data_IF_806973637574
#
_entry.id   IF_806973637574
#
_cell.length_a   1.000
_cell.length_b   1.000
_cell.length_c   1.000
_cell.angle_alpha   90.00
_cell.angle_beta   90.00
_cell.angle_gamma   90.00
#
_symmetry.space_group_name_H-M   'P 1'
#
loop_
_entity.id
_entity.type
_entity.pdbx_description
1 polymer ?
#
# COMPACT_ATOMS: atom_id res chain seq x y z
N UNK A 1 17.55 14.61 -16.88
CA UNK A 1 16.47 14.42 -16.42
C UNK A 1 15.14 14.83 -17.14
N UNK A 2 14.86 13.76 -17.65
CA UNK A 2 13.03 13.77 -18.69
C UNK A 2 12.60 14.97 -17.87
N UNK A 3 11.86 16.16 -18.81
CA UNK A 3 11.25 17.11 -18.38
C UNK A 3 9.50 16.06 -18.01
N UNK A 4 9.42 16.00 -16.99
CA UNK A 4 7.41 14.46 -16.89
C UNK A 4 6.80 15.76 -17.25
N UNK A 5 6.41 16.99 -17.32
CA UNK A 5 5.53 17.80 -17.38
C UNK A 5 5.73 18.34 -18.90
N UNK A 6 6.40 18.41 -19.41
CA UNK A 6 6.36 18.46 -20.79
C UNK A 6 5.78 16.98 -21.63
N UNK A 7 6.28 15.97 -21.00
CA UNK A 7 5.76 14.83 -21.84
C UNK A 7 4.47 14.37 -21.43
N UNK A 8 3.71 14.88 -20.23
CA UNK A 8 2.80 14.11 -19.73
C UNK A 8 1.94 15.16 -20.37
N UNK A 9 1.99 16.68 -20.55
CA UNK A 9 1.62 17.48 -21.46
C UNK A 9 1.02 16.60 -22.61
N UNK A 10 1.87 16.39 -22.93
CA UNK A 10 1.69 15.83 -24.82
C UNK A 10 1.59 14.36 -24.78
N UNK A 11 1.38 13.44 -23.57
CA UNK A 11 0.37 12.20 -23.27
C UNK A 11 -0.79 12.52 -23.12
N UNK A 12 -1.34 13.87 -22.56
CA UNK A 12 -2.52 14.22 -22.17
C UNK A 12 -3.39 14.50 -23.74
N UNK A 13 -2.43 15.34 -24.95
CA UNK A 13 -2.67 15.73 -26.11
C UNK A 13 -2.76 14.33 -27.18
N UNK A 14 -2.63 12.71 -26.93
CA UNK A 14 -2.89 12.11 -27.56
C UNK A 14 -1.51 10.73 -27.83
N UNK A 15 -0.50 11.91 -27.72
CA UNK A 15 0.82 11.36 -28.02
C UNK A 15 1.49 10.96 -26.33
N UNK A 16 1.54 9.60 -25.83
CA UNK A 16 1.80 8.68 -24.89
C UNK A 16 3.33 7.99 -25.26
N UNK A 17 3.65 7.72 -26.28
CA UNK A 17 5.03 7.50 -26.19
C UNK A 17 5.98 7.87 -26.02
N UNK A 18 6.11 8.97 -25.56
CA UNK A 18 7.85 9.48 -25.18
C UNK A 18 7.51 9.29 -23.71
N UNK A 19 6.10 9.89 -22.73
CA UNK A 19 6.32 9.54 -21.64
C UNK A 19 6.51 7.93 -20.79
N UNK A 20 6.21 7.42 -21.94
CA UNK A 20 6.23 5.59 -21.62
C UNK A 20 7.41 5.26 -21.59
N UNK A 21 8.09 5.71 -22.89
CA UNK A 21 9.61 5.54 -22.99
C UNK A 21 10.53 5.94 -21.96
N UNK A 22 10.34 7.22 -21.18
CA UNK A 22 10.43 7.79 -20.68
C UNK A 22 10.86 7.06 -19.07
N UNK A 23 9.45 6.78 -18.64
CA UNK A 23 9.58 6.12 -17.46
C UNK A 23 9.94 4.57 -17.60
N UNK A 24 9.84 3.91 -18.85
CA UNK A 24 10.25 2.21 -18.93
C UNK A 24 11.76 2.29 -18.92
N UNK A 25 12.39 3.26 -19.71
CA UNK A 25 14.31 2.98 -19.50
C UNK A 25 14.80 3.84 -18.50
N UNK A 26 14.26 4.85 -17.98
CA UNK A 26 14.35 4.99 -16.21
C UNK A 26 14.07 4.66 -15.02
N UNK A 27 13.31 3.15 -15.27
CA UNK A 27 12.56 2.39 -13.99
C UNK A 27 13.34 1.53 -13.48
N UNK A 28 14.61 1.44 -13.88
CA UNK A 28 15.68 0.17 -13.05
C UNK A 28 15.04 -1.09 -13.18
N UNK A 29 14.31 -1.55 -14.18
CA UNK A 29 14.03 -2.68 -14.78
C UNK A 29 14.09 -2.95 -15.72
N UNK A 30 14.65 -4.89 -15.69
CA UNK A 30 14.69 -5.80 -14.72
C UNK A 30 15.53 -5.44 -13.81
N UNK A 31 15.43 -5.07 -12.65
CA UNK A 31 16.46 -5.01 -11.68
C UNK A 31 15.65 -5.00 -9.61
N UNK A 32 16.42 -5.42 -8.66
CA UNK A 32 15.74 -5.68 -7.95
C UNK A 32 15.07 -4.63 -7.05
N UNK A 33 15.44 -3.14 -7.59
CA UNK A 33 14.58 -2.00 -7.24
C UNK A 33 14.03 -1.01 -8.35
N UNK A 34 12.98 -0.65 -8.30
CA UNK A 34 12.71 0.13 -9.28
C UNK A 34 12.90 1.36 -8.85
N UNK A 35 12.92 2.62 -9.75
CA UNK A 35 12.90 4.20 -8.95
C UNK A 35 11.94 4.58 -8.76
N UNK A 36 11.64 4.06 -7.52
CA UNK A 36 10.46 4.65 -6.81
C UNK A 36 10.66 6.67 -6.82
N UNK A 37 11.46 7.13 -6.75
CA UNK A 37 12.11 8.59 -7.62
C UNK A 37 11.57 9.09 -8.42
N UNK A 38 11.55 8.22 -9.34
CA UNK A 38 10.92 8.49 -10.69
C UNK A 38 9.63 8.38 -10.63
N UNK A 39 8.91 7.55 -10.06
CA UNK A 39 7.46 6.93 -9.86
C UNK A 39 6.96 8.20 -9.23
N UNK A 40 7.36 8.68 -8.25
CA UNK A 40 7.01 9.82 -7.64
C UNK A 40 6.70 10.46 -8.05
N UNK A 41 8.24 11.77 -8.71
CA UNK A 41 8.01 12.84 -9.62
C UNK A 41 7.15 12.63 -10.55
N UNK A 42 6.71 11.53 -11.04
CA UNK A 42 5.61 11.44 -12.20
C UNK A 42 4.23 11.82 -11.27
N UNK A 43 4.00 11.17 -10.25
CA UNK A 43 2.86 11.32 -9.44
C UNK A 43 2.48 12.44 -9.23
N UNK A 44 3.32 13.63 -9.02
CA UNK A 44 3.60 14.91 -8.76
C UNK A 44 3.35 15.68 -9.62
N UNK A 45 3.58 15.44 -10.94
CA UNK A 45 3.47 15.80 -12.42
C UNK A 45 1.79 15.32 -12.29
N UNK A 46 1.49 14.25 -12.39
CA UNK A 46 -0.25 13.98 -12.66
C UNK A 46 -0.80 14.66 -11.64
N UNK A 47 -0.44 15.25 -10.62
CA UNK A 47 -1.22 15.78 -9.36
C UNK A 47 -1.55 17.14 -9.05
N UNK A 48 -0.63 17.61 -10.26
CA UNK A 48 -0.47 18.92 -10.38
C UNK A 48 -1.50 19.54 -11.83
N UNK A 49 -2.27 18.54 -12.59
CA UNK A 49 -3.20 18.81 -13.51
C UNK A 49 -4.47 17.68 -13.01
N UNK A 50 -5.13 17.88 -12.20
CA UNK A 50 -6.16 16.39 -11.61
C UNK A 50 -7.13 16.37 -12.82
N UNK A 51 -7.45 17.12 -13.66
CA UNK A 51 -8.62 17.05 -14.56
C UNK A 51 -8.61 15.89 -15.55
N UNK A 52 -7.47 16.08 -16.29
CA UNK A 52 -7.56 15.14 -17.66
C UNK A 52 -6.24 13.50 -17.59
N UNK A 53 -5.48 13.01 -16.74
CA UNK A 53 -4.67 12.09 -16.14
C UNK A 53 -5.64 10.73 -15.78
N UNK A 54 -6.50 10.53 -15.40
CA UNK A 54 -7.18 8.98 -14.98
C UNK A 54 -7.01 8.00 -15.87
N UNK A 55 -7.55 8.61 -17.41
CA UNK A 55 -8.37 7.66 -18.56
C UNK A 55 -6.42 7.22 -18.73
N UNK A 56 -5.74 7.72 -19.26
CA UNK A 56 -4.52 7.26 -19.28
C UNK A 56 -4.02 6.62 -18.34
N UNK A 57 -3.99 6.55 -17.36
CA UNK A 57 -3.59 5.91 -16.12
C UNK A 57 -4.41 4.93 -15.98
N UNK A 58 -5.45 4.54 -15.96
CA UNK A 58 -6.34 3.51 -16.24
C UNK A 58 -6.31 2.24 -17.69
N UNK A 59 -5.43 3.01 -18.67
CA UNK A 59 -5.16 2.38 -19.58
C UNK A 59 -3.63 1.26 -19.33
N UNK A 60 -2.66 2.54 -18.46
CA UNK A 60 -1.61 1.70 -17.98
C UNK A 60 -1.98 0.42 -16.81
N UNK A 61 -3.29 0.89 -16.32
CA UNK A 61 -3.40 0.02 -15.10
C UNK A 61 -4.10 -1.25 -15.42
N UNK A 62 -4.95 -1.18 -16.95
CA UNK A 62 -5.15 -2.00 -17.68
C UNK A 62 -4.24 -3.60 -17.47
N UNK A 63 -5.04 -4.87 -17.88
CA UNK A 63 -4.47 -6.26 -17.62
C UNK A 63 -4.91 -6.67 -19.56
N UNK A 64 -4.22 -7.07 -20.21
CA UNK A 64 -2.54 -6.15 -20.64
C UNK A 64 -2.68 -4.69 -20.25
N UNK A 65 -1.92 -4.00 -20.53
CA UNK A 65 -1.63 -2.69 -20.16
C UNK A 65 -1.83 -2.07 -21.91
N UNK A 66 -2.23 -0.96 -21.42
CA UNK A 66 -2.81 -0.05 -22.96
C UNK A 66 -1.89 1.16 -23.30
N UNK A 67 -0.55 0.66 -24.07
CA UNK A 67 0.75 1.52 -24.06
C UNK A 67 0.88 1.74 -25.56
N UNK A 68 1.17 2.79 -25.83
CA UNK A 68 1.31 3.66 -27.48
C UNK A 68 2.64 2.81 -27.76
N UNK A 69 3.67 2.77 -26.90
CA UNK A 69 4.82 2.21 -27.46
C UNK A 69 5.14 0.82 -26.76
N UNK A 70 5.58 -0.27 -27.18
CA UNK A 70 6.71 -1.70 -26.85
C UNK A 70 7.72 -0.89 -25.39
N UNK A 71 7.74 -1.22 -24.93
CA UNK A 71 8.57 -1.17 -23.41
C UNK A 71 9.69 -1.91 -23.28
N UNK A 72 10.95 -1.42 -23.24
CA UNK A 72 12.15 -2.45 -22.33
C UNK A 72 11.73 -3.99 -22.08
N UNK A 73 11.57 -5.16 -21.97
CA UNK A 73 11.48 -6.28 -21.80
C UNK A 73 12.03 -6.40 -20.45
N UNK A 74 11.31 -6.60 -19.38
CA UNK A 74 11.15 -6.66 -17.73
C UNK A 74 10.63 -5.26 -17.26
N UNK A 75 10.57 -4.07 -17.67
CA UNK A 75 9.76 -3.09 -17.05
C UNK A 75 8.23 -3.03 -17.27
N UNK A 76 7.73 -4.14 -17.69
CA UNK A 76 6.26 -3.90 -17.95
C UNK A 76 5.63 -3.75 -16.43
N UNK A 77 5.71 -4.09 -15.54
CA UNK A 77 5.11 -3.81 -14.26
C UNK A 77 5.58 -1.59 -13.59
N UNK A 78 6.31 -1.08 -14.19
CA UNK A 78 6.84 0.11 -13.94
C UNK A 78 5.48 1.04 -13.96
N UNK A 79 5.02 1.34 -15.14
CA UNK A 79 3.75 2.37 -15.48
C UNK A 79 2.49 1.60 -15.05
N UNK A 80 1.99 0.98 -14.98
CA UNK A 80 1.16 0.09 -13.63
C UNK A 80 1.19 0.84 -12.35
N UNK A 81 2.65 0.44 -12.08
CA UNK A 81 2.77 0.97 -10.66
C UNK A 81 2.49 2.61 -10.71
N UNK A 82 3.43 2.87 -11.65
CA UNK A 82 3.18 4.70 -11.61
C UNK A 82 1.78 5.18 -11.58
N UNK A 83 1.18 4.72 -12.24
CA UNK A 83 -0.88 4.51 -12.69
C UNK A 83 -1.35 4.55 -11.08
N UNK A 84 -0.89 3.67 -10.27
CA UNK A 84 -1.23 3.57 -9.00
C UNK A 84 -0.90 4.46 -8.01
N UNK A 85 0.40 5.18 -7.87
CA UNK A 85 0.80 5.94 -7.59
C UNK A 85 0.49 7.05 -7.60
N UNK A 86 0.35 7.76 -8.83
CA UNK A 86 -0.22 9.17 -9.52
C UNK A 86 -1.50 9.33 -9.07
N UNK A 87 -2.74 7.95 -9.22
CA UNK A 87 -3.77 8.36 -8.68
C UNK A 87 -4.21 8.74 -7.11
N UNK A 88 -3.56 7.97 -6.31
CA UNK A 88 -3.32 8.13 -4.91
C UNK A 88 -2.86 9.83 -4.99
N UNK A 89 -2.00 10.16 -5.63
CA UNK A 89 -1.26 11.62 -5.20
C UNK A 89 -2.53 12.71 -5.82
N UNK A 90 -3.12 12.35 -7.01
CA UNK A 90 -4.55 13.03 -7.35
C UNK A 90 -5.26 12.87 -6.62
N UNK A 91 -5.73 11.72 -5.59
CA UNK A 91 -7.19 11.56 -4.20
C UNK A 91 -6.01 12.68 -3.30
N UNK A 92 -4.89 12.28 -3.03
CA UNK A 92 -4.20 13.24 -1.59
C UNK A 92 -4.30 14.67 -2.07
N UNK A 93 -4.19 15.27 -3.06
CA UNK A 93 -4.12 16.34 -3.45
C UNK A 93 -5.36 16.95 -3.34
N UNK A 94 -6.69 16.38 -4.31
CA UNK A 94 -7.97 17.08 -3.54
C UNK A 94 -8.21 16.86 -2.10
N UNK A 95 -7.85 15.88 -1.17
CA UNK A 95 -8.16 15.88 -0.04
C UNK A 95 -6.90 17.09 1.42
N UNK A 96 -6.07 17.28 0.50
CA UNK A 96 -5.42 18.74 0.85
C UNK A 96 -6.03 19.76 0.45
N UNK A 97 -6.69 20.15 -0.65
CA UNK A 97 -7.75 20.97 -0.60
C UNK A 97 -8.97 21.22 0.10
N UNK A 98 -9.25 20.21 0.51
CA UNK A 98 -10.57 19.96 1.42
C UNK A 98 -11.31 19.40 0.67
N UNK A 99 -11.32 18.76 -0.51
CA UNK A 99 -12.44 18.30 -1.51
C UNK A 99 -12.48 16.66 -1.35
N UNK A 100 -13.38 16.27 -1.68
CA UNK A 100 -13.89 14.88 -1.65
C UNK A 100 -13.06 14.51 -2.66
N UNK A 101 -12.48 13.15 -2.51
CA UNK A 101 -11.60 12.51 -3.26
C UNK A 101 -12.60 11.94 -4.67
N UNK A 102 -11.77 12.15 -5.53
CA UNK A 102 -11.97 12.01 -7.09
C UNK A 102 -12.53 10.40 -7.38
N UNK A 103 -13.62 10.12 -7.58
CA UNK A 103 -14.26 8.96 -7.59
C UNK A 103 -13.41 7.81 -8.50
N UNK A 104 -13.00 8.62 -9.38
CA UNK A 104 -12.27 7.50 -10.78
C UNK A 104 -10.89 7.08 -10.03
N UNK A 105 -10.24 8.24 -9.15
CA UNK A 105 -8.74 8.24 -8.48
C UNK A 105 -8.79 7.05 -8.12
N UNK A 106 -10.10 7.22 -7.09
CA UNK A 106 -10.39 5.96 -5.81
C UNK A 106 -10.63 4.48 -6.39
N UNK A 107 -11.43 4.75 -7.48
CA UNK A 107 -11.48 3.26 -8.87
C UNK A 107 -10.18 2.51 -8.91
N UNK A 108 -9.41 3.62 -9.19
CA UNK A 108 -7.99 3.28 -9.71
C UNK A 108 -7.40 2.75 -8.30
N UNK A 109 -7.42 3.81 -7.32
CA UNK A 109 -6.29 2.96 -5.89
C UNK A 109 -6.67 1.70 -5.89
N UNK A 110 -8.30 1.77 -5.86
CA UNK A 110 -8.95 0.02 -5.15
C UNK A 110 -8.64 -1.14 -6.55
N UNK A 111 -8.50 -1.06 -7.70
CA UNK A 111 -8.16 -1.39 -8.33
C UNK A 111 -6.79 -2.14 -9.00
N UNK A 112 -6.03 -1.04 -8.39
CA UNK A 112 -4.71 -1.71 -7.95
C UNK A 112 -4.25 -1.97 -6.51
N UNK A 113 -5.02 -2.13 -5.39
CA UNK A 113 -4.70 -2.61 -4.46
C UNK A 113 -5.31 -4.30 -4.50
N UNK A 114 -6.06 -4.39 -5.37
CA UNK A 114 -6.48 -6.21 -5.67
C UNK A 114 -5.44 -6.26 -6.53
N UNK A 115 -4.31 -5.72 -6.98
CA UNK A 115 -3.37 -6.15 -8.58
C UNK A 115 -2.78 -7.44 -8.14
N UNK A 116 -2.79 -8.26 -9.31
CA UNK A 116 -1.69 -9.14 -9.87
C UNK A 116 -0.22 -8.69 -9.04
N UNK A 117 0.31 -8.03 -9.76
CA UNK A 117 1.49 -7.13 -10.13
C UNK A 117 1.96 -6.47 -8.58
N UNK A 118 3.26 -7.36 -7.80
CA UNK A 118 3.31 -6.91 -6.58
C UNK A 118 3.62 -5.71 -6.22
N UNK A 119 4.28 -5.06 -7.75
CA UNK A 119 4.74 -3.29 -7.50
C UNK A 119 3.67 -2.43 -7.56
N UNK A 120 2.77 -3.29 -8.30
CA UNK A 120 1.12 -1.82 -8.32
C UNK A 120 0.59 -2.14 -6.62
N UNK A 121 0.77 -2.80 -6.16
CA UNK A 121 0.15 -3.69 -4.71
C UNK A 121 1.01 -2.54 -3.96
N UNK A 122 2.39 -2.60 -4.00
CA UNK A 122 3.43 -1.72 -2.97
C UNK A 122 2.97 0.05 -3.35
N UNK A 123 2.79 0.11 -4.70
CA UNK A 123 2.29 1.73 -4.50
C UNK A 123 0.74 2.24 -4.66
N UNK A 124 -0.37 1.26 -4.47
CA UNK A 124 -1.70 1.59 -4.24
C UNK A 124 -1.30 2.04 -2.78
N UNK A 125 -0.93 0.78 -2.19
CA UNK A 125 -0.65 1.65 -0.42
C UNK A 125 0.18 2.79 -0.21
N UNK A 126 1.28 2.96 -1.12
CA UNK A 126 2.09 3.99 -0.68
C UNK A 126 1.13 5.37 -1.56
N UNK A 127 0.34 5.44 -2.15
CA UNK A 127 -0.68 6.22 -3.09
C UNK A 127 -1.38 6.46 -1.90
N UNK A 128 -2.01 5.85 -1.08
CA UNK A 128 -3.07 6.07 0.19
C UNK A 128 -2.65 6.56 1.30
N UNK A 129 -1.44 6.24 1.77
CA UNK A 129 -0.32 6.87 2.11
C UNK A 129 -0.31 8.05 2.56
N UNK A 130 -0.42 8.85 0.71
CA UNK A 130 -0.33 10.31 0.96
C UNK A 130 -2.07 10.94 1.02
N UNK A 131 -2.79 10.10 0.62
CA UNK A 131 -4.14 10.54 0.96
C UNK A 131 -4.50 10.57 2.68
N UNK A 132 -3.75 9.68 3.61
CA UNK A 132 -3.64 9.51 5.19
C UNK A 132 -2.89 11.09 5.47
N UNK A 133 -1.61 11.37 4.58
CA UNK A 133 -1.06 12.58 5.42
C UNK A 133 -1.41 13.55 4.90
N UNK A 134 -2.30 13.68 4.22
CA UNK A 134 -3.48 15.03 3.48
C UNK A 134 -4.46 15.00 4.15
N UNK A 135 -5.13 14.13 3.85
CA UNK A 135 -6.33 13.94 5.19
C UNK A 135 -6.76 12.45 5.54
N UNK A 136 -6.24 12.41 7.69
CA UNK A 136 -6.05 11.26 8.00
C UNK A 136 -7.77 10.73 7.78
N UNK A 137 -8.88 11.48 7.94
CA UNK A 137 -9.97 10.59 8.08
C UNK A 137 -10.77 10.35 6.63
N UNK A 138 -10.06 11.31 5.68
CA UNK A 138 -10.42 10.98 4.29
C UNK A 138 -9.81 9.67 3.87
N UNK A 139 -8.35 9.61 3.91
CA UNK A 139 -8.07 8.32 3.76
C UNK A 139 -8.29 7.07 4.33
N UNK A 140 -8.88 7.03 6.18
CA UNK A 140 -9.03 6.23 6.84
C UNK A 140 -10.66 5.69 6.42
N UNK A 141 -11.31 6.36 5.61
CA UNK A 141 -12.74 5.80 5.23
C UNK A 141 -12.36 4.84 4.25
N UNK A 142 -11.62 5.09 3.18
CA UNK A 142 -11.16 4.20 2.11
C UNK A 142 -9.81 3.00 2.38
N UNK A 143 -9.34 3.40 3.57
CA UNK A 143 -8.97 2.19 4.40
C UNK A 143 -10.29 1.29 4.59
N UNK A 144 -10.97 1.85 5.39
CA UNK A 144 -12.08 0.22 5.67
C UNK A 144 -12.83 0.18 4.68
N UNK A 145 -13.00 0.83 3.49
CA UNK A 145 -13.93 -0.11 2.21
C UNK A 145 -12.79 -1.14 2.18
N UNK A 146 -11.34 -0.84 1.74
CA UNK A 146 -10.70 -2.00 1.27
C UNK A 146 -10.71 -2.95 2.60
N UNK A 147 -11.12 -2.82 3.56
CA UNK A 147 -10.81 -3.80 5.01
C UNK A 147 -11.87 -4.44 5.03
N UNK A 148 -13.28 -4.03 5.10
CA UNK A 148 -14.44 -4.58 4.55
C UNK A 148 -14.63 -5.37 3.55
N UNK A 149 -13.83 -5.44 2.12
CA UNK A 149 -14.19 -6.11 1.13
C UNK A 149 -13.99 -7.29 0.96
N UNK A 150 -13.91 -8.30 2.55
CA UNK A 150 -13.42 -9.39 2.68
C UNK A 150 -12.41 -10.02 1.51
N UNK A 151 -11.68 -9.45 0.60
CA UNK A 151 -10.09 -10.10 -0.07
C UNK A 151 -9.30 -9.47 0.21
N UNK A 152 -8.10 -10.90 0.50
CA UNK A 152 -6.94 -10.77 0.92
C UNK A 152 -5.76 -9.27 0.26
N UNK A 153 -6.09 -9.30 -1.16
CA UNK A 153 -5.05 -8.08 -1.24
C UNK A 153 -5.75 -7.02 -0.53
N UNK A 154 -6.63 -6.43 -1.03
CA UNK A 154 -7.21 -5.07 -0.31
C UNK A 154 -7.00 -5.19 0.92
N UNK A 155 -7.47 -5.89 1.64
CA UNK A 155 -6.81 -5.88 3.44
C UNK A 155 -5.71 -5.86 3.55
N UNK A 156 -4.46 -6.25 3.04
CA UNK A 156 -3.13 -6.12 3.03
C UNK A 156 -2.49 -4.64 2.24
N UNK A 157 -3.16 -4.09 1.50
CA UNK A 157 -2.93 -2.66 0.95
C UNK A 157 -3.61 -1.51 2.11
N UNK A 158 -4.62 -1.87 2.97
CA UNK A 158 -5.20 -1.04 3.68
C UNK A 158 -4.14 -1.27 5.33
N UNK A 159 -3.88 -2.52 5.48
CA UNK A 159 -2.86 -2.38 6.02
C UNK A 159 -1.63 -1.94 6.49
N UNK A 160 -1.01 -2.18 5.10
CA UNK A 160 0.60 -1.35 4.47
C UNK A 160 0.38 -0.04 4.54
N UNK A 161 -0.91 0.38 4.12
CA UNK A 161 -0.97 1.77 4.21
C UNK A 161 -1.24 2.64 5.71
N UNK A 162 -2.10 1.90 6.76
CA UNK A 162 -1.96 2.40 8.00
C UNK A 162 -0.29 2.13 8.81
N UNK A 163 0.37 0.98 8.37
CA UNK A 163 2.02 0.90 9.04
C UNK A 163 2.73 1.67 8.71
N UNK A 164 2.44 3.14 8.43
CA UNK A 164 3.50 3.70 7.97
C UNK A 164 3.81 4.74 9.05
N UNK A 165 5.37 4.30 9.58
CA UNK A 165 5.77 5.04 11.05
C UNK A 165 5.27 6.55 11.47
N UNK A 166 5.82 7.35 10.49
CA UNK A 166 5.35 8.62 10.09
C UNK A 166 3.87 9.15 9.81
N UNK A 167 3.09 8.82 10.05
CA UNK A 167 1.59 8.56 10.37
C UNK A 167 1.21 8.37 11.77
N UNK A 168 2.14 7.85 12.04
CA UNK A 168 1.48 7.22 13.56
C UNK A 168 2.48 8.08 14.68
N UNK A 169 2.32 9.35 14.07
CA UNK A 169 3.30 9.98 15.35
C UNK A 169 1.96 10.91 16.43
N UNK A 170 0.82 10.73 15.45
CA UNK A 170 -0.41 11.26 16.52
C UNK A 170 -0.74 10.17 16.97
N UNK A 171 -1.69 10.18 17.82
CA UNK A 171 -1.74 8.99 19.06
C UNK A 171 -2.98 8.71 18.63
N UNK A 172 -3.93 9.06 18.04
CA UNK A 172 -5.71 9.32 17.88
C UNK A 172 -5.25 8.54 16.28
N UNK A 173 -4.20 8.69 15.37
CA UNK A 173 -4.29 7.72 14.02
C UNK A 173 -3.46 6.28 14.61
N UNK A 174 -2.88 6.68 15.92
CA UNK A 174 -2.21 5.12 15.91
C UNK A 174 -3.09 4.59 16.30
N UNK A 175 -3.74 4.75 17.44
CA UNK A 175 -4.89 3.73 17.64
C UNK A 175 -6.04 3.43 16.72
N UNK A 176 -6.61 4.39 16.16
CA UNK A 176 -7.11 3.89 14.86
C UNK A 176 -6.29 3.11 13.53
N UNK A 177 -4.87 3.10 13.68
CA UNK A 177 -4.15 2.12 13.11
C UNK A 177 -4.33 0.69 13.50
N UNK A 178 -3.95 1.04 14.81
CA UNK A 178 -4.15 -0.57 15.53
C UNK A 178 -5.28 -1.31 15.54
N UNK A 179 -6.41 -0.57 15.48
CA UNK A 179 -7.94 -1.13 15.38
C UNK A 179 -8.06 -1.84 14.05
N UNK A 180 -7.18 -1.04 12.58
CA UNK A 180 -7.53 -1.64 11.59
C UNK A 180 -6.53 -2.79 11.35
N UNK A 181 -5.29 -2.81 11.95
CA UNK A 181 -4.11 -3.83 12.07
C UNK A 181 -4.99 -5.26 12.52
N UNK A 182 -5.91 -4.98 13.65
CA UNK A 182 -6.51 -5.97 15.13
C UNK A 182 -7.51 -6.43 14.20
N UNK A 183 -8.51 -5.77 13.66
CA UNK A 183 -9.40 -6.18 12.49
C UNK A 183 -8.90 -7.21 11.13
N UNK A 184 -7.98 -6.75 10.76
CA UNK A 184 -7.13 -7.64 9.90
C UNK A 184 -6.53 -8.87 10.01
N UNK A 185 -5.99 -8.82 11.35
CA UNK A 185 -5.74 -10.01 12.27
C UNK A 185 -7.05 -11.03 12.11
N UNK A 186 -8.08 -10.56 12.37
CA UNK A 186 -9.30 -11.19 12.83
C UNK A 186 -9.42 -11.91 11.65
N UNK A 187 -9.97 -11.25 10.75
CA UNK A 187 -10.31 -11.25 9.37
C UNK A 187 -9.34 -12.72 8.56
N UNK A 188 -8.07 -12.32 9.05
CA UNK A 188 -6.71 -13.08 8.71
C UNK A 188 -7.13 -14.55 8.94
N UNK A 189 -7.57 -14.39 10.32
CA UNK A 189 -7.60 -15.93 11.80
C UNK A 189 -9.28 -16.40 11.03
N UNK A 190 -10.05 -15.96 10.70
CA UNK A 190 -11.16 -15.99 10.72
C UNK A 190 -11.23 -17.03 9.05
N UNK A 191 -10.06 -17.01 8.24
CA UNK A 191 -9.98 -18.13 7.10
C UNK A 191 -9.64 -19.42 7.09
N UNK A 192 -10.74 -20.05 6.86
CA UNK A 192 -10.17 -21.44 7.06
C UNK A 192 -8.87 -22.08 6.64
N UNK A 193 -8.46 -22.95 8.10
CA UNK A 193 -6.83 -22.80 8.07
C UNK A 193 -6.48 -23.77 6.16
N UNK A 194 -7.10 -24.31 6.12
CA UNK A 194 -6.89 -24.94 4.80
C UNK A 194 -6.35 -24.22 3.48
N UNK A 195 -7.07 -23.08 3.72
CA UNK A 195 -7.34 -22.10 2.69
C UNK A 195 -6.43 -21.01 2.60
N UNK A 196 -5.88 -20.84 3.73
CA UNK A 196 -4.76 -20.18 4.12
C UNK A 196 -3.40 -20.22 3.04
N UNK A 197 -3.08 -21.55 2.64
CA UNK A 197 -2.32 -21.45 1.85
C UNK A 197 -2.14 -20.85 0.47
N UNK A 198 -3.58 -20.22 -0.04
CA UNK A 198 -3.87 -19.44 -1.15
C UNK A 198 -2.74 -18.54 -1.54
N UNK A 199 -2.09 -18.13 -2.25
CA UNK A 199 -1.17 -16.65 -2.59
C UNK A 199 -1.33 -15.67 -1.72
N UNK A 200 -2.58 -15.01 -2.43
CA UNK A 200 -3.55 -14.00 -1.65
C UNK A 200 -3.76 -13.59 -0.13
N UNK A 201 -4.10 -15.20 0.79
CA UNK A 201 -3.85 -14.84 1.94
C UNK A 201 -2.56 -14.93 2.24
N UNK A 202 -1.68 -15.42 1.86
CA UNK A 202 0.01 -15.48 2.26
C UNK A 202 0.56 -14.39 2.26
N UNK A 203 -0.33 -13.08 1.36
CA UNK A 203 0.26 -11.73 1.13
C UNK A 203 0.42 -10.93 2.58
N UNK A 204 -1.26 -11.43 2.70
CA UNK A 204 -1.89 -10.48 3.50
C UNK A 204 -1.20 -10.77 5.00
N UNK A 205 -1.01 -12.33 5.25
CA UNK A 205 0.01 -13.06 6.76
C UNK A 205 0.96 -12.13 6.32
N UNK A 206 1.83 -11.61 5.36
CA UNK A 206 2.98 -11.42 5.43
C UNK A 206 3.07 -9.90 5.84
N UNK A 207 2.21 -8.93 5.27
CA UNK A 207 2.06 -7.73 5.72
C UNK A 207 1.79 -7.54 7.03
N UNK A 208 0.76 -8.38 7.95
CA UNK A 208 0.69 -8.60 9.57
C UNK A 208 1.64 -9.03 9.80
N UNK A 209 2.75 -9.98 9.49
CA UNK A 209 3.94 -10.15 10.35
C UNK A 209 4.90 -8.85 9.90
N UNK A 210 4.77 -7.77 9.51
CA UNK A 210 5.42 -6.84 10.06
C UNK A 210 4.55 -5.73 10.42
N UNK A 211 3.31 -4.99 10.21
CA UNK A 211 2.78 -4.41 10.45
C UNK A 211 1.78 -4.19 11.99
N UNK A 212 2.00 -5.43 12.72
CA UNK A 212 1.60 -5.85 14.04
C UNK A 212 3.05 -4.81 15.35
N UNK A 213 4.08 -4.90 14.73
CA UNK A 213 5.14 -4.35 15.40
C UNK A 213 5.29 -2.71 15.12
N UNK A 214 4.56 -2.39 13.81
CA UNK A 214 4.80 -1.20 13.79
C UNK A 214 3.31 -0.55 14.39
N UNK A 215 2.30 -1.12 14.76
CA UNK A 215 0.85 -0.89 15.50
C UNK A 215 1.77 -0.37 16.79
N UNK A 216 2.02 -1.48 17.50
CA UNK A 216 2.28 -1.65 18.50
C UNK A 216 3.41 -0.83 19.19
N UNK A 217 4.34 -0.52 18.25
CA UNK A 217 5.32 0.56 18.71
C UNK A 217 4.85 1.70 18.97
N UNK A 218 4.12 2.46 18.10
CA UNK A 218 3.64 3.71 18.07
C UNK A 218 1.83 3.67 18.72
N UNK A 219 1.44 3.11 19.13
CA UNK A 219 0.18 2.67 20.42
C UNK A 219 0.37 1.12 21.31
N UNK A 220 1.55 1.37 22.18
CA UNK A 220 1.94 -0.19 22.56
C UNK A 220 0.62 0.12 23.65
N UNK A 221 -0.24 0.54 24.21
CA UNK A 221 -1.42 0.04 24.98
C UNK A 221 -2.68 -0.68 24.29
N UNK A 222 -2.78 -0.56 23.28
CA UNK A 222 -3.76 -1.44 22.64
C UNK A 222 -2.87 -2.78 21.51
N UNK A 223 -1.45 -2.77 21.43
CA UNK A 223 -0.88 -3.02 19.98
C UNK A 223 -0.22 -4.22 20.66
N UNK A 224 0.04 -4.10 22.22
CA UNK A 224 1.26 -5.41 22.88
C UNK A 224 -0.11 -6.20 23.15
N UNK A 225 -1.50 -5.66 24.10
CA UNK A 225 -2.05 -6.77 24.40
C UNK A 225 -2.67 -7.34 22.75
N UNK A 226 -2.29 -7.04 21.66
CA UNK A 226 -2.61 -7.78 20.31
C UNK A 226 -2.22 -8.97 20.17
N UNK A 227 0.12 -8.61 20.50
CA UNK A 227 0.55 -9.99 20.55
C UNK A 227 0.63 -10.86 21.39
N UNK A 228 0.30 -10.41 22.85
CA UNK A 228 -0.26 -11.40 23.82
C UNK A 228 -1.56 -12.25 23.31
N UNK A 229 -2.41 -11.85 23.33
CA UNK A 229 -3.50 -12.60 22.18
C UNK A 229 -3.24 -13.11 21.66
N UNK A 230 -2.38 -13.05 21.17
CA UNK A 230 -1.99 -13.87 19.42
C UNK A 230 -0.71 -15.16 19.84
N UNK A 231 -0.40 -14.33 21.18
CA UNK A 231 0.33 -15.74 21.78
C UNK A 231 -0.10 -16.58 22.46
N UNK A 232 -1.07 -16.76 23.19
CA UNK A 232 -1.90 -17.25 24.07
C UNK A 232 -3.25 -18.03 22.46
N UNK A 233 -2.73 -17.99 21.33
CA UNK A 233 -3.61 -18.81 20.30
C UNK A 233 -3.53 -20.20 20.33
N UNK A 234 -3.53 -21.68 20.16
CA UNK A 234 -3.17 -22.46 19.21
C UNK A 234 -2.84 -22.46 17.87
N UNK A 235 -3.82 -21.17 17.37
CA UNK A 235 -3.35 -21.22 15.69
C UNK A 235 -2.01 -20.83 15.16
N UNK A 236 -1.48 -21.88 14.23
CA UNK A 236 -0.27 -21.58 13.88
C UNK A 236 0.50 -20.60 13.01
N UNK A 237 -1.11 -20.03 12.38
CA UNK A 237 -0.48 -18.10 11.64
C UNK A 237 -0.59 -17.37 12.75
N UNK A 238 -1.21 -17.50 13.74
CA UNK A 238 -1.03 -16.47 14.90
C UNK A 238 0.15 -16.60 15.88
N UNK A 239 1.05 -17.52 15.97
CA UNK A 239 1.62 -17.97 16.35
C UNK A 239 3.08 -17.70 15.36
N UNK A 240 3.15 -17.76 13.99
CA UNK A 240 3.85 -17.30 13.22
C UNK A 240 3.85 -15.68 13.43
N UNK A 241 3.11 -15.02 13.38
CA UNK A 241 2.92 -13.31 13.60
C UNK A 241 3.42 -13.01 14.66
N UNK A 242 3.10 -13.33 15.88
CA UNK A 242 4.30 -13.16 16.75
C UNK A 242 5.12 -13.35 16.88
N UNK A 243 6.10 -14.81 16.44
CA UNK A 243 7.16 -14.96 15.97
C UNK A 243 7.99 -13.32 15.01
N UNK A 244 7.22 -13.11 13.86
CA UNK A 244 7.86 -12.37 13.12
C UNK A 244 7.99 -10.86 13.09
N UNK A 245 7.10 -10.70 14.77
CA UNK A 245 6.85 -9.36 14.92
C UNK A 245 8.09 -9.13 15.68
N UNK A 246 8.25 -9.90 17.25
CA UNK A 246 8.74 -10.04 18.12
C UNK A 246 10.51 -9.86 17.13
N UNK A 247 10.54 -10.19 16.20
CA UNK A 247 11.85 -9.58 15.64
C UNK A 247 12.05 -8.84 15.53
N UNK A 248 11.54 -7.96 15.23
CA UNK A 248 11.23 -6.19 14.71
C UNK A 248 12.10 -5.29 15.96
N UNK A 249 13.46 -4.97 15.65
CA UNK A 249 14.36 -3.94 16.07
C UNK A 249 13.08 -2.99 17.02
N UNK A 250 11.97 -2.44 16.57
CA UNK A 250 11.18 -1.23 16.53
C UNK A 250 10.47 -1.85 18.14
N UNK A 251 10.29 -2.99 19.04
CA UNK A 251 9.56 -3.58 19.69
C UNK A 251 10.97 -4.30 21.01
N UNK A 252 12.26 -3.40 20.97
CA UNK A 252 13.04 -3.55 21.70
C UNK A 252 13.05 -2.86 23.02
N UNK A 253 12.48 -1.39 23.18
CA UNK A 253 12.15 -1.03 24.09
C UNK A 253 11.02 -1.62 25.27
N UNK A 254 10.23 -2.84 24.56
CA UNK A 254 8.75 -3.77 25.15
C UNK A 254 9.52 -4.85 25.52
N UNK A 255 11.03 -5.59 25.50
CA UNK A 255 11.27 -6.97 25.51
C UNK A 255 11.35 -7.52 27.13
N UNK A 256 10.38 -6.87 28.18
CA UNK A 256 10.67 -7.11 29.93
C UNK A 256 9.79 -7.48 29.42
N UNK A 257 8.64 -6.96 28.99
CA UNK A 257 6.80 -7.26 29.30
C UNK A 257 6.50 -8.19 28.10
N UNK A 258 7.37 -8.59 26.59
CA UNK A 258 7.00 -9.12 25.51
C UNK A 258 7.85 -10.47 25.92
N UNK A 259 9.06 -10.24 26.78
CA UNK A 259 9.58 -11.84 27.38
C UNK A 259 9.15 -12.85 27.10
N UNK A 260 8.22 -13.24 28.00
CA UNK A 260 7.32 -14.27 27.92
C UNK A 260 6.62 -14.88 27.32
N UNK A 261 6.49 -14.37 25.61
CA UNK A 261 5.43 -13.85 24.85
C UNK A 261 6.90 -15.25 23.56
N UNK A 262 8.16 -14.82 23.68
CA UNK A 262 9.40 -15.90 23.37
C UNK A 262 8.73 -17.14 23.66
N UNK A 263 8.32 -18.37 22.87
CA UNK A 263 8.21 -19.58 22.81
C UNK A 263 9.71 -20.38 23.08
N UNK A 264 10.28 -20.80 23.67
CA UNK A 264 11.26 -21.65 23.37
C UNK A 264 11.61 -22.30 21.81
N UNK A 265 12.21 -22.05 20.48
CA UNK A 265 11.94 -22.24 19.50
C UNK A 265 12.80 -24.43 19.99
#
# INVERSE_FOLDING_TARGET
MADLAALWSRALSGDRAPIERALGEDSRLPGPRANLELAGRFAETVAADRASGLAVLAGWLATPPQLATPLPEGTEEFLPACAALAAGAVAARAAADGETLPGDAVALLTAAAGDRRWRVRELAATGLQRVLAADWRAGLDQVEVWLRSGEPLPMRAAVAAVAEPPLLRDPQHAAQATAIVTEAVDALLAVPAAERRAEDVRVLRKALGYAISVVAAADPEAGLPLLERLAASDDTDAAWLVRENLAKARLKPFAERLGALRRPG
#
